data_IF_660564173533
#
_entry.id   IF_660564173533
#
_cell.length_a   1.000
_cell.length_b   1.000
_cell.length_c   1.000
_cell.angle_alpha   90.00
_cell.angle_beta   90.00
_cell.angle_gamma   90.00
#
_symmetry.space_group_name_H-M   'P 1'
#
loop_
_entity.id
_entity.type
_entity.pdbx_description
1 polymer ?
#
# COMPACT_ATOMS: atom_id res chain seq x y z
N UNK A 1 -26.96 -8.77 -9.27
CA UNK A 1 -26.34 -7.61 -8.16
C UNK A 1 -25.05 -6.80 -8.14
N UNK A 2 -25.08 -5.59 -8.48
CA UNK A 2 -23.77 -5.48 -8.62
C UNK A 2 -23.70 -4.49 -6.80
N UNK A 3 -22.51 -4.61 -6.66
CA UNK A 3 -22.25 -4.16 -4.81
C UNK A 3 -20.78 -3.65 -5.11
N UNK A 4 -20.62 -2.43 -4.51
CA UNK A 4 -19.84 -1.51 -4.53
C UNK A 4 -19.28 -1.48 -3.14
N UNK A 5 -18.12 -1.66 -2.63
CA UNK A 5 -17.41 -1.25 -1.52
C UNK A 5 -16.33 -0.20 -1.44
N UNK A 6 -16.21 0.26 -0.66
CA UNK A 6 -15.29 1.11 -0.51
C UNK A 6 -13.88 0.67 -0.16
N UNK A 7 -12.82 1.17 -0.87
CA UNK A 7 -11.67 0.95 -0.43
C UNK A 7 -10.57 1.70 -0.43
N UNK A 8 -9.23 1.13 0.86
CA UNK A 8 -8.45 2.39 0.55
C UNK A 8 -8.84 3.80 1.01
N UNK A 9 -9.78 3.37 1.90
CA UNK A 9 -10.42 5.17 2.30
C UNK A 9 -10.73 6.05 1.54
N UNK A 10 -10.82 5.80 0.20
CA UNK A 10 -11.27 6.73 -0.60
C UNK A 10 -12.65 6.91 -0.82
N UNK A 11 -13.18 8.27 -0.97
CA UNK A 11 -15.13 8.66 -1.37
C UNK A 11 -14.68 8.59 -2.85
N UNK A 12 -15.73 8.27 -3.29
CA UNK A 12 -16.13 8.14 -4.39
C UNK A 12 -17.33 9.72 -4.55
N UNK A 13 -17.00 10.61 -5.64
CA UNK A 13 -17.94 12.03 -5.69
C UNK A 13 -17.42 12.72 -4.67
N UNK A 14 -16.73 13.19 -4.08
CA UNK A 14 -15.99 13.70 -3.27
C UNK A 14 -15.83 15.71 -3.65
N UNK A 15 -17.16 16.60 -3.04
CA UNK A 15 -17.34 18.04 -3.96
C UNK A 15 -16.13 18.40 -3.50
N UNK A 16 -15.40 18.40 -2.48
CA UNK A 16 -14.02 19.19 -1.66
C UNK A 16 -13.27 18.45 -0.96
N UNK A 17 -12.40 18.26 -0.98
CA UNK A 17 -10.81 17.88 -0.04
C UNK A 17 -10.93 18.11 1.54
N UNK A 18 -11.31 18.91 1.64
CA UNK A 18 -11.72 19.14 3.07
C UNK A 18 -11.93 18.50 3.78
N UNK A 19 -11.56 18.01 4.87
CA UNK A 19 -11.51 17.33 6.09
C UNK A 19 -11.71 15.80 5.06
N UNK A 20 -11.08 15.16 4.09
CA UNK A 20 -10.69 14.12 3.72
C UNK A 20 -10.31 13.24 4.63
N UNK A 21 -9.09 14.04 5.37
CA UNK A 21 -7.89 13.35 6.35
C UNK A 21 -8.84 12.85 7.41
N UNK A 22 -10.16 13.67 8.11
CA UNK A 22 -10.93 12.75 8.68
C UNK A 22 -11.99 11.54 8.28
N UNK A 23 -12.41 11.85 7.26
CA UNK A 23 -13.11 10.87 6.61
C UNK A 23 -12.03 9.27 6.67
N UNK A 24 -10.69 9.96 5.79
CA UNK A 24 -9.84 8.55 6.07
C UNK A 24 -8.99 7.65 7.68
N UNK A 25 -9.42 8.65 8.29
CA UNK A 25 -8.80 8.28 9.35
C UNK A 25 -10.57 7.22 10.40
N UNK A 26 -11.53 8.31 10.17
CA UNK A 26 -12.34 7.45 10.66
C UNK A 26 -12.42 5.76 9.91
N UNK A 27 -12.28 5.50 8.84
CA UNK A 27 -12.41 4.77 8.17
C UNK A 27 -11.45 3.35 8.24
N UNK A 28 -10.51 4.16 8.87
CA UNK A 28 -9.21 2.74 8.93
C UNK A 28 -9.64 2.63 10.23
N UNK A 29 -10.05 3.32 11.17
CA UNK A 29 -10.29 2.75 12.57
C UNK A 29 -11.71 2.13 12.37
N UNK A 30 -12.63 1.59 11.28
CA UNK A 30 -13.88 0.98 11.49
C UNK A 30 -12.95 -0.61 11.82
N UNK A 31 -14.49 -1.38 12.18
CA UNK A 31 -14.27 -2.21 12.72
C UNK A 31 -13.52 -3.71 11.12
N UNK A 32 -11.97 -4.29 11.39
CA UNK A 32 -11.99 -5.13 10.57
C UNK A 32 -13.24 -6.64 10.33
N UNK A 33 -13.80 -7.04 9.01
CA UNK A 33 -14.61 -8.21 9.64
C UNK A 33 -13.25 -9.43 9.70
N UNK A 34 -14.26 -10.11 10.11
CA UNK A 34 -13.57 -11.27 10.50
C UNK A 34 -13.58 -12.23 8.96
N UNK A 35 -12.84 -13.28 8.96
CA UNK A 35 -12.52 -13.72 7.74
C UNK A 35 -13.97 -14.79 7.99
N UNK A 36 -14.28 -14.84 6.64
CA UNK A 36 -15.58 -16.43 6.85
C UNK A 36 -15.29 -17.62 6.95
N UNK A 37 -16.02 -18.45 7.81
CA UNK A 37 -15.21 -19.49 8.06
C UNK A 37 -15.39 -20.62 6.74
N UNK A 38 -16.69 -20.17 5.93
CA UNK A 38 -16.95 -21.36 4.68
C UNK A 38 -17.09 -20.07 4.04
N UNK A 39 -17.03 -20.55 2.45
CA UNK A 39 -17.64 -19.47 1.31
C UNK A 39 -18.08 -21.05 1.02
N UNK A 40 -19.07 -20.20 0.08
CA UNK A 40 -19.79 -21.38 -0.85
C UNK A 40 -19.38 -20.61 -2.55
N UNK A 41 -19.31 -20.94 -2.88
CA UNK A 41 -18.71 -21.22 -4.51
C UNK A 41 -19.58 -21.55 -5.12
N UNK A 42 -19.57 -21.08 -6.74
CA UNK A 42 -20.30 -21.93 -7.45
C UNK A 42 -19.21 -22.87 -8.14
N UNK A 43 -19.73 -24.12 -8.43
CA UNK A 43 -19.02 -25.43 -8.50
C UNK A 43 -19.03 -25.63 -10.32
N UNK A 44 -18.05 -24.45 -11.09
CA UNK A 44 -18.45 -25.06 -12.82
C UNK A 44 -16.75 -24.91 -12.66
N UNK A 45 -16.19 -25.39 -14.03
CA UNK A 45 -15.32 -25.99 -14.21
C UNK A 45 -14.65 -24.86 -14.80
N UNK A 46 -12.91 -24.22 -13.64
CA UNK A 46 -12.58 -22.75 -14.34
C UNK A 46 -11.38 -23.31 -15.80
N UNK A 47 -11.46 -22.27 -16.68
CA UNK A 47 -10.15 -22.35 -17.06
C UNK A 47 -9.09 -22.43 -16.62
N UNK A 48 -7.92 -23.11 -17.34
CA UNK A 48 -6.72 -23.13 -17.17
C UNK A 48 -5.89 -21.65 -16.66
N UNK A 49 -5.16 -21.79 -15.80
CA UNK A 49 -4.66 -20.16 -16.20
C UNK A 49 -3.56 -20.47 -17.09
N UNK A 50 -3.35 -19.68 -17.87
CA UNK A 50 -2.19 -19.10 -19.81
C UNK A 50 -1.20 -19.92 -18.45
N UNK A 51 -0.11 -20.67 -19.05
CA UNK A 51 1.22 -20.13 -19.07
C UNK A 51 1.96 -18.79 -19.68
N UNK A 52 3.07 -18.89 -19.29
CA UNK A 52 4.09 -17.51 -19.77
C UNK A 52 4.00 -17.98 -21.48
N UNK A 53 4.39 -19.12 -21.72
CA UNK A 53 4.79 -19.35 -23.36
C UNK A 53 3.30 -19.44 -24.15
N UNK A 54 2.41 -19.60 -23.63
CA UNK A 54 0.60 -19.72 -24.03
C UNK A 54 0.59 -17.98 -25.01
N UNK A 55 0.84 -16.92 -23.89
CA UNK A 55 1.06 -15.96 -24.21
C UNK A 55 2.43 -15.20 -24.66
N UNK A 56 3.05 -15.99 -25.48
CA UNK A 56 4.38 -15.36 -26.14
C UNK A 56 4.90 -14.41 -24.93
N UNK A 57 5.58 -14.86 -23.65
CA UNK A 57 5.89 -14.35 -23.22
C UNK A 57 7.71 -14.74 -22.90
N UNK A 58 8.58 -14.06 -23.62
CA UNK A 58 10.16 -14.21 -23.24
C UNK A 58 10.24 -13.79 -22.13
N UNK A 59 10.89 -14.62 -20.89
CA UNK A 59 11.65 -15.29 -19.64
C UNK A 59 12.48 -14.15 -20.26
N UNK A 60 12.98 -12.79 -19.47
CA UNK A 60 13.87 -11.69 -19.43
C UNK A 60 14.71 -12.13 -18.27
N UNK A 61 15.00 -13.26 -18.16
CA UNK A 61 15.82 -13.75 -16.80
C UNK A 61 15.88 -12.75 -15.82
N UNK A 62 14.70 -11.62 -15.28
CA UNK A 62 14.70 -11.39 -14.24
C UNK A 62 13.72 -12.21 -13.15
N UNK A 63 14.93 -11.83 -12.39
CA UNK A 63 14.83 -12.93 -10.69
C UNK A 63 14.41 -11.54 -9.72
N UNK A 64 13.18 -11.65 -9.58
CA UNK A 64 12.53 -10.50 -8.40
C UNK A 64 13.23 -10.51 -7.05
N UNK A 65 13.55 -9.70 -6.48
CA UNK A 65 14.35 -9.17 -5.35
C UNK A 65 13.67 -9.72 -4.05
N UNK A 66 12.20 -10.27 -4.47
CA UNK A 66 11.43 -9.92 -3.13
C UNK A 66 10.55 -11.35 -3.75
N UNK A 67 10.10 -12.58 -2.84
CA UNK A 67 9.26 -13.25 -2.62
C UNK A 67 7.52 -12.65 -2.73
N UNK A 68 7.37 -12.38 -3.78
CA UNK A 68 5.94 -11.85 -4.31
C UNK A 68 5.03 -13.05 -3.73
N UNK A 69 4.27 -13.14 -2.81
CA UNK A 69 2.92 -13.73 -2.09
C UNK A 69 3.65 -14.94 -1.58
N UNK A 70 5.05 -15.46 -1.47
CA UNK A 70 5.62 -16.68 -0.65
C UNK A 70 4.81 -16.08 0.85
N UNK A 71 6.16 -15.29 1.35
CA UNK A 71 5.96 -14.48 3.10
C UNK A 71 4.55 -14.01 2.90
N UNK A 72 4.01 -14.85 4.49
CA UNK A 72 3.05 -14.17 4.58
C UNK A 72 2.90 -12.84 4.87
N UNK A 73 1.77 -11.79 4.74
CA UNK A 73 2.43 -10.28 5.12
C UNK A 73 1.94 -10.17 6.69
N UNK A 74 1.31 -10.81 7.24
CA UNK A 74 1.65 -10.93 8.76
C UNK A 74 3.24 -10.47 8.97
N UNK A 75 3.63 -11.73 8.88
CA UNK A 75 5.24 -11.85 9.04
C UNK A 75 5.69 -10.21 9.13
N UNK A 76 5.90 -10.04 7.67
CA UNK A 76 6.31 -9.04 7.04
C UNK A 76 5.91 -7.42 7.81
N UNK A 77 4.60 -7.79 8.44
CA UNK A 77 4.36 -6.39 8.94
C UNK A 77 5.04 -6.54 10.32
N UNK A 78 4.66 -7.53 11.14
CA UNK A 78 5.11 -7.90 12.76
C UNK A 78 6.85 -7.51 12.32
N UNK A 79 7.48 -7.84 11.48
CA UNK A 79 9.11 -7.61 11.32
C UNK A 79 8.93 -6.25 11.40
N UNK A 80 8.35 -5.53 10.70
CA UNK A 80 8.33 -3.72 10.48
C UNK A 80 8.04 -3.69 11.83
N UNK A 81 7.13 -4.05 12.57
CA UNK A 81 6.45 -3.48 13.41
C UNK A 81 7.47 -3.58 14.78
N UNK A 82 7.89 -4.21 14.95
CA UNK A 82 8.50 -4.79 16.02
C UNK A 82 10.42 -4.84 15.88
N UNK A 83 10.59 -5.01 14.79
CA UNK A 83 12.05 -5.00 14.54
C UNK A 83 13.09 -4.21 13.62
N UNK A 84 12.75 -4.06 12.50
CA UNK A 84 13.80 -3.23 11.31
C UNK A 84 13.16 -1.54 11.28
N UNK A 85 12.00 -1.29 11.25
CA UNK A 85 11.23 0.06 11.42
C UNK A 85 11.53 0.48 12.38
N UNK A 86 12.30 0.57 13.39
CA UNK A 86 13.02 1.92 14.26
C UNK A 86 13.05 2.79 13.62
N UNK A 87 14.67 2.66 12.67
CA UNK A 87 15.10 4.07 12.25
C UNK A 87 14.12 4.56 10.80
N UNK A 88 12.93 3.51 10.50
CA UNK A 88 12.14 4.07 9.21
C UNK A 88 11.94 5.44 8.77
N UNK A 89 11.78 6.24 9.81
CA UNK A 89 11.64 7.98 9.28
C UNK A 89 12.84 8.39 9.29
N UNK A 90 13.92 8.15 9.42
CA UNK A 90 15.19 8.81 8.75
C UNK A 90 15.57 7.81 7.44
N UNK A 91 15.79 7.08 7.96
CA UNK A 91 15.94 6.18 6.75
C UNK A 91 15.37 5.92 4.77
N UNK A 92 14.51 6.23 5.64
CA UNK A 92 12.92 5.21 4.73
C UNK A 92 13.43 6.50 2.92
N UNK A 93 14.30 7.31 3.13
CA UNK A 93 14.16 7.83 2.03
C UNK A 93 15.66 7.69 1.27
N UNK A 94 16.70 6.88 2.04
CA UNK A 94 18.16 6.54 1.95
C UNK A 94 18.19 5.25 1.03
N UNK A 95 18.74 5.13 -0.32
CA UNK A 95 18.42 4.37 -1.54
C UNK A 95 18.74 3.25 -0.38
N UNK A 96 19.43 3.10 0.18
CA UNK A 96 20.57 1.75 0.92
C UNK A 96 20.05 1.22 1.73
N UNK A 97 19.67 2.04 2.60
CA UNK A 97 18.93 1.72 4.17
C UNK A 97 17.45 1.70 4.24
N UNK A 98 16.93 2.20 3.38
CA UNK A 98 15.18 1.79 3.26
C UNK A 98 15.20 0.44 2.75
N UNK A 99 16.31 -0.08 2.04
CA UNK A 99 16.03 -1.78 1.50
C UNK A 99 15.48 -2.45 2.93
N UNK A 100 16.11 -2.30 4.07
CA UNK A 100 16.36 -2.74 5.41
C UNK A 100 15.03 -2.15 5.86
N UNK A 101 14.83 -0.92 6.14
CA UNK A 101 14.18 -0.40 7.18
C UNK A 101 12.57 -0.30 7.07
N UNK A 102 12.36 -0.16 5.40
CA UNK A 102 10.96 -0.20 5.07
C UNK A 102 10.00 -0.81 5.29
N UNK A 103 8.79 -1.00 5.36
CA UNK A 103 7.70 -1.96 5.54
C UNK A 103 7.71 -2.82 4.73
N UNK A 104 7.98 -2.97 3.27
CA UNK A 104 7.41 -3.69 2.37
C UNK A 104 6.74 -4.47 1.57
N UNK A 105 5.62 -3.50 2.21
CA UNK A 105 4.01 -4.07 2.14
C UNK A 105 3.36 -3.67 0.91
N UNK A 106 3.95 -2.89 0.13
CA UNK A 106 3.65 -2.33 -1.08
C UNK A 106 2.92 -3.48 -2.06
N UNK A 107 3.34 -4.45 -2.43
CA UNK A 107 3.07 -5.40 -3.04
C UNK A 107 1.57 -6.02 -2.66
N UNK A 108 1.77 -6.31 -1.30
CA UNK A 108 1.04 -6.85 0.05
C UNK A 108 -0.91 -6.41 -0.39
N UNK A 109 -0.59 -4.94 -0.18
CA UNK A 109 -1.45 -3.94 -0.52
C UNK A 109 -2.08 -3.94 -1.56
N UNK A 110 -1.37 -4.00 -2.55
CA UNK A 110 -1.67 -3.89 -4.09
C UNK A 110 -2.51 -4.87 -4.82
N UNK A 111 -2.22 -6.16 -4.33
CA UNK A 111 -2.99 -7.48 -4.68
C UNK A 111 -3.56 -7.62 -3.70
N UNK A 112 -4.11 -6.93 -1.91
CA UNK A 112 -5.30 -7.12 -1.38
C UNK A 112 -4.86 -7.87 -0.22
N UNK A 113 -3.69 -8.71 -0.31
CA UNK A 113 -3.14 -10.02 0.65
C UNK A 113 -3.57 -9.24 2.00
N UNK A 114 -3.21 -8.20 2.14
CA UNK A 114 -3.74 -7.42 3.53
C UNK A 114 -3.96 -6.14 3.58
N UNK A 115 -4.81 -6.10 4.27
CA UNK A 115 -5.85 -4.72 3.99
C UNK A 115 -4.98 -3.67 4.81
N UNK A 116 -5.49 -2.16 4.26
CA UNK A 116 -4.90 -1.22 4.54
C UNK A 116 -5.28 -0.71 6.14
N UNK A 117 -6.40 -1.33 6.27
CA UNK A 117 -6.83 -0.73 7.94
C UNK A 117 -6.45 -1.96 8.62
N UNK A 118 -5.78 -2.89 8.34
CA UNK A 118 -5.45 -3.83 9.23
C UNK A 118 -3.85 -3.26 9.71
N UNK A 119 -3.02 -3.18 8.68
CA UNK A 119 -1.54 -2.58 8.57
C UNK A 119 -1.96 -1.16 9.41
N UNK A 120 -2.34 0.05 9.46
CA UNK A 120 -3.00 1.33 9.98
C UNK A 120 -3.33 0.83 11.68
N UNK A 121 -4.41 -0.14 12.05
CA UNK A 121 -5.01 -0.58 13.19
C UNK A 121 -3.74 -1.22 14.03
N UNK A 122 -2.77 -2.12 13.79
CA UNK A 122 -1.87 -2.72 13.99
C UNK A 122 -0.70 -1.84 14.52
N UNK A 123 -0.29 -1.15 13.16
CA UNK A 123 0.43 0.12 13.64
C UNK A 123 0.09 1.13 15.01
N UNK A 124 -1.64 1.46 15.33
CA UNK A 124 -1.76 1.95 16.28
C UNK A 124 -1.49 1.51 17.19
N UNK A 125 -1.90 -0.08 17.62
CA UNK A 125 -2.03 -0.78 18.37
C UNK A 125 -0.61 -1.02 19.30
N UNK A 126 0.59 -0.81 17.95
CA UNK A 126 1.86 -0.82 18.52
C UNK A 126 2.53 -0.10 19.17
N UNK A 127 1.85 1.44 18.85
CA UNK A 127 2.80 2.57 18.80
C UNK A 127 2.19 2.88 20.36
N UNK A 128 0.85 2.37 20.63
CA UNK A 128 0.27 2.37 21.64
C UNK A 128 1.54 1.83 23.31
N UNK A 129 1.38 0.29 22.62
CA UNK A 129 1.94 -0.53 23.56
C UNK A 129 3.45 0.03 23.60
N UNK A 130 4.39 0.73 23.16
CA UNK A 130 5.67 1.48 22.96
C UNK A 130 5.87 2.59 23.75
N UNK A 131 4.51 3.12 23.95
CA UNK A 131 4.21 4.32 24.83
C UNK A 131 4.97 3.92 26.72
N UNK A 132 5.02 2.72 26.58
CA UNK A 132 6.14 1.97 28.18
C UNK A 132 7.45 2.33 27.75
N UNK A 133 8.07 2.04 26.97
CA UNK A 133 9.47 2.60 26.36
C UNK A 133 10.22 3.62 26.69
N UNK A 134 11.18 3.76 27.03
CA UNK A 134 12.08 4.95 27.28
C UNK A 134 12.94 5.45 26.57
N UNK A 135 13.31 6.91 26.62
CA UNK A 135 15.00 6.70 26.14
C UNK A 135 14.94 7.01 24.69
N UNK A 136 15.93 7.15 23.23
CA UNK A 136 15.92 7.46 21.91
C UNK A 136 15.43 6.35 21.13
N UNK A 137 15.03 5.07 22.09
CA UNK A 137 14.54 4.19 21.47
C UNK A 137 12.94 4.30 21.09
N UNK A 138 12.75 4.31 22.35
CA UNK A 138 11.13 5.06 22.70
C UNK A 138 10.61 6.27 21.29
N UNK A 139 11.73 7.44 21.18
CA UNK A 139 11.42 8.28 20.13
C UNK A 139 11.33 7.70 19.46
N UNK A 140 12.37 6.85 18.78
CA UNK A 140 12.69 6.62 17.08
C UNK A 140 11.27 6.10 16.86
N UNK A 141 11.24 4.85 17.12
CA UNK A 141 9.99 3.97 16.84
C UNK A 141 8.87 4.73 17.26
N UNK A 142 8.31 5.95 17.89
CA UNK A 142 7.26 7.08 18.18
C UNK A 142 7.10 7.63 16.46
N UNK A 143 8.30 7.84 16.28
CA UNK A 143 8.66 9.12 14.99
C UNK A 143 8.22 7.74 13.48
N UNK A 144 8.99 6.94 13.87
CA UNK A 144 8.89 5.59 12.93
C UNK A 144 7.33 5.46 12.77
N UNK A 145 6.14 5.17 13.60
CA UNK A 145 5.04 4.48 13.19
C UNK A 145 4.25 5.92 12.99
N UNK A 146 4.66 7.27 13.14
CA UNK A 146 3.54 8.28 12.97
C UNK A 146 4.03 8.63 11.20
N UNK A 147 5.55 8.28 10.99
CA UNK A 147 5.70 8.55 9.17
C UNK A 147 4.96 7.49 8.42
N UNK A 148 5.10 6.26 9.24
CA UNK A 148 4.41 5.33 8.27
C UNK A 148 2.90 5.33 8.17
N UNK A 149 2.23 6.02 9.48
CA UNK A 149 0.85 6.07 9.12
C UNK A 149 0.53 7.17 8.06
N UNK A 150 1.74 8.34 8.42
CA UNK A 150 1.23 9.24 7.37
C UNK A 150 1.73 8.86 5.63
N UNK A 151 2.73 7.87 5.73
CA UNK A 151 2.46 6.91 4.14
C UNK A 151 1.27 6.05 3.64
N UNK A 152 0.77 5.55 4.76
CA UNK A 152 -0.41 5.01 3.94
C UNK A 152 -1.85 5.59 3.70
N UNK A 153 -1.49 6.97 4.21
CA UNK A 153 -2.45 8.28 4.17
C UNK A 153 -1.74 8.68 2.59
N UNK A 154 -0.98 8.81 2.54
CA UNK A 154 -0.52 9.19 1.29
C UNK A 154 -0.72 8.84 0.04
N UNK A 155 -0.26 7.17 0.19
CA UNK A 155 -1.16 6.04 -0.50
C UNK A 155 -2.60 5.92 -0.76
N UNK A 156 -3.34 6.32 -0.18
CA UNK A 156 -4.91 6.62 -0.44
C UNK A 156 -5.05 7.83 -0.99
N UNK A 157 -4.38 9.09 -0.50
CA UNK A 157 -4.48 10.38 -1.14
C UNK A 157 -4.02 10.54 -2.80
N UNK A 158 -2.99 10.08 -3.01
CA UNK A 158 -3.05 9.42 -4.38
C UNK A 158 -4.18 8.65 -5.24
N UNK A 159 -4.68 7.53 -4.30
CA UNK A 159 -5.66 7.19 -5.27
C UNK A 159 -7.09 7.87 -5.56
N UNK A 160 -6.95 8.65 -4.37
CA UNK A 160 -8.24 9.44 -4.24
C UNK A 160 -7.77 10.71 -5.50
N UNK A 161 -6.50 11.16 -5.38
CA UNK A 161 -6.40 12.51 -6.47
C UNK A 161 -7.28 11.75 -8.17
N UNK A 162 -6.54 10.16 -8.04
CA UNK A 162 -6.86 9.90 -9.34
C UNK A 162 -8.72 9.68 -9.95
N UNK A 163 -9.01 9.75 -8.39
CA UNK A 163 -10.62 9.50 -7.98
C UNK A 163 -11.23 10.49 -8.62
N UNK A 164 -10.89 11.94 -7.92
CA UNK A 164 -11.40 13.15 -8.27
C UNK A 164 -11.27 13.83 -9.52
N UNK A 165 -9.69 12.96 -9.90
CA UNK A 165 -9.30 13.77 -11.25
C UNK A 165 -9.10 12.76 -12.77
N UNK A 166 -9.93 12.20 -13.12
CA UNK A 166 -9.83 11.28 -14.05
C UNK A 166 -8.81 11.61 -15.20
N UNK A 167 -9.01 12.68 -15.66
CA UNK A 167 -8.25 12.76 -16.26
C UNK A 167 -6.48 13.18 -15.93
N UNK A 168 -5.85 12.64 -15.18
CA UNK A 168 -4.77 12.59 -15.17
C UNK A 168 -4.20 10.95 -15.41
N UNK A 169 -5.19 10.19 -15.51
CA UNK A 169 -5.14 8.77 -16.40
C UNK A 169 -4.51 9.31 -17.76
N UNK A 170 -4.85 10.35 -18.57
CA UNK A 170 -4.34 10.46 -20.22
C UNK A 170 -3.21 12.19 -19.98
N UNK A 171 -3.64 13.09 -19.16
CA UNK A 171 -2.92 14.39 -19.24
C UNK A 171 -2.22 14.56 -17.99
N UNK A 172 -0.94 15.53 -17.87
CA UNK A 172 -0.46 15.76 -16.65
C UNK A 172 -1.38 16.55 -15.55
N UNK A 173 -1.14 16.42 -14.46
CA UNK A 173 -2.00 17.12 -13.36
C UNK A 173 -1.80 18.67 -13.80
N UNK A 174 -0.22 19.17 -14.31
CA UNK A 174 0.05 20.39 -14.12
C UNK A 174 -0.01 20.75 -16.01
N UNK A 175 -0.86 21.37 -16.11
CA UNK A 175 -0.60 21.97 -18.14
C UNK A 175 0.71 22.21 -18.44
N UNK A 176 1.41 22.75 -17.67
CA UNK A 176 2.96 22.87 -18.71
C UNK A 176 3.46 21.98 -19.19
N UNK A 177 3.52 21.00 -18.07
CA UNK A 177 4.45 19.47 -18.43
C UNK A 177 3.63 18.33 -20.00
N UNK A 178 2.41 19.07 -20.40
CA UNK A 178 2.09 18.86 -21.44
C UNK A 178 2.84 19.02 -22.36
N UNK A 179 3.59 20.47 -22.69
CA UNK A 179 4.56 20.94 -23.39
C UNK A 179 5.89 20.11 -23.43
N UNK A 180 6.58 19.44 -22.13
CA UNK A 180 7.60 18.62 -22.38
C UNK A 180 7.79 17.84 -23.42
N UNK A 181 8.49 18.24 -24.68
CA UNK A 181 9.63 17.14 -25.29
C UNK A 181 10.17 16.05 -24.65
N UNK A 182 9.27 15.10 -24.96
CA UNK A 182 9.92 13.53 -24.22
C UNK A 182 11.07 12.89 -25.09
N UNK A 183 12.22 12.38 -24.82
CA UNK A 183 12.64 11.86 -25.83
C UNK A 183 12.20 10.73 -26.23
N UNK A 184 12.00 10.28 -27.00
CA UNK A 184 10.89 9.10 -27.96
C UNK A 184 12.25 7.87 -28.03
N UNK A 185 13.60 8.33 -27.64
CA UNK A 185 14.74 7.21 -28.40
C UNK A 185 15.06 5.92 -27.57
N UNK A 186 13.77 5.04 -27.69
CA UNK A 186 13.97 3.92 -27.49
C UNK A 186 15.08 2.80 -28.42
N UNK A 187 16.39 3.24 -27.25
CA UNK A 187 17.84 2.80 -27.28
C UNK A 187 17.78 1.20 -27.68
N UNK A 188 17.55 0.58 -28.50
CA UNK A 188 17.58 -0.85 -28.51
C UNK A 188 18.67 -1.42 -27.76
#
# INVERSE_FOLDING_TARGET
DWIECQQNGVVKNLKCRDGWSTLWHNYMRKKIYEVPKKIHGISEDSDKLPSPQDLNLEFDGFKPNRDFGTTEPEIVLKSFLHERGENYQREMSGPLLSEKSCSRLSTHIAYGTISIRTIFQRTEEQAQKNKGLFGSTQRNWQASYNSFQKRLRWHCHFIQKLEDLKIIEWKNIHPVYNKLKRETSHSK
#
